data_IF_915958211935
#
_entry.id   IF_915958211935
#
_cell.length_a   1.000
_cell.length_b   1.000
_cell.length_c   1.000
_cell.angle_alpha   90.00
_cell.angle_beta   90.00
_cell.angle_gamma   90.00
#
_symmetry.space_group_name_H-M   'P 1'
#
loop_
_entity.id
_entity.type
_entity.pdbx_description
1 polymer ?
#
# COMPACT_ATOMS: atom_id res chain seq x y z
N UNK A 1 -3.86 4.39 12.33
CA UNK A 1 -3.17 5.92 13.28
C UNK A 1 -2.85 6.47 12.36
N UNK A 2 -2.41 6.73 10.93
CA UNK A 2 -2.06 7.68 9.75
C UNK A 2 -2.90 8.56 9.65
N UNK A 3 -4.04 8.21 9.45
CA UNK A 3 -5.16 8.98 8.89
C UNK A 3 -5.50 10.03 9.68
N UNK A 4 -5.98 9.49 11.13
CA UNK A 4 -6.07 10.37 12.80
C UNK A 4 -5.11 11.32 12.35
N UNK A 5 -3.77 11.14 12.66
CA UNK A 5 -3.17 12.24 12.24
C UNK A 5 -3.29 13.06 11.22
N UNK A 6 -3.43 12.58 10.27
CA UNK A 6 -3.35 13.85 8.74
C UNK A 6 -4.79 14.67 9.09
N UNK A 7 -5.79 13.80 9.65
CA UNK A 7 -7.11 14.60 10.39
C UNK A 7 -6.75 15.76 11.20
N UNK A 8 -6.12 15.13 12.70
CA UNK A 8 -5.84 16.06 13.76
C UNK A 8 -4.80 17.37 13.55
N UNK A 9 -3.57 16.84 12.91
CA UNK A 9 -2.61 18.26 12.62
C UNK A 9 -3.68 19.57 12.23
N UNK A 10 -4.65 18.98 11.34
CA UNK A 10 -5.15 20.68 10.37
C UNK A 10 -5.46 21.73 11.60
N UNK A 11 -5.81 20.92 13.00
CA UNK A 11 -6.08 21.46 14.31
C UNK A 11 -5.04 22.13 15.21
N UNK A 12 -3.98 21.38 14.98
CA UNK A 12 -2.57 22.03 16.04
C UNK A 12 -2.26 23.72 15.37
N UNK A 13 -1.48 24.46 16.10
CA UNK A 13 -1.48 25.19 15.91
C UNK A 13 0.26 24.99 15.93
N UNK A 14 0.56 25.46 14.59
CA UNK A 14 1.79 25.50 14.16
C UNK A 14 2.89 26.34 14.64
N UNK A 15 2.61 27.39 15.32
CA UNK A 15 2.90 28.50 15.92
C UNK A 15 3.59 28.20 17.50
N UNK A 16 2.28 26.85 18.16
CA UNK A 16 2.81 26.61 19.38
C UNK A 16 3.91 25.84 19.82
N UNK A 17 5.21 26.67 20.69
CA UNK A 17 6.41 25.88 21.00
C UNK A 17 6.44 24.43 21.30
N UNK A 18 5.52 24.26 22.27
CA UNK A 18 5.71 22.96 22.82
C UNK A 18 5.16 22.48 22.43
N UNK A 19 4.74 22.21 21.07
CA UNK A 19 3.67 21.38 20.36
C UNK A 19 4.66 21.08 18.87
N UNK A 20 5.77 21.71 18.22
CA UNK A 20 5.85 22.18 17.24
C UNK A 20 7.76 21.33 17.26
N UNK A 21 7.99 21.04 18.67
CA UNK A 21 9.17 20.36 18.69
C UNK A 21 8.98 18.58 18.83
N UNK A 22 7.48 18.36 18.87
CA UNK A 22 7.02 17.34 18.76
C UNK A 22 6.14 16.65 17.21
N UNK A 23 6.66 17.76 16.05
CA UNK A 23 5.83 17.47 14.95
C UNK A 23 7.01 17.00 14.43
N UNK A 24 6.08 15.83 13.32
CA UNK A 24 7.47 15.33 11.99
C UNK A 24 7.56 16.99 11.55
N UNK A 25 8.62 16.60 11.01
CA UNK A 25 8.88 17.96 9.56
C UNK A 25 8.27 18.04 8.71
N UNK A 26 7.92 19.03 7.63
CA UNK A 26 6.74 19.33 6.72
C UNK A 26 7.51 17.93 5.45
N UNK A 27 8.62 17.59 5.57
CA UNK A 27 9.18 16.66 4.35
C UNK A 27 8.40 15.27 4.74
N UNK A 28 8.72 14.88 6.44
CA UNK A 28 8.39 13.42 6.90
C UNK A 28 6.80 13.65 6.68
N UNK A 29 5.92 14.39 7.08
CA UNK A 29 4.65 14.56 6.42
C UNK A 29 4.12 14.24 5.44
N UNK A 30 4.80 14.96 4.37
CA UNK A 30 4.63 14.88 2.90
C UNK A 30 4.62 13.32 2.33
N UNK A 31 5.96 12.52 3.15
CA UNK A 31 6.52 11.39 2.74
C UNK A 31 5.48 10.52 3.26
N UNK A 32 4.64 10.64 4.14
CA UNK A 32 3.81 10.22 5.41
C UNK A 32 2.59 9.78 4.38
N UNK A 33 1.60 11.11 4.04
CA UNK A 33 0.79 11.24 3.31
C UNK A 33 1.01 10.34 1.91
N UNK A 34 2.10 10.20 0.98
CA UNK A 34 2.24 9.24 0.04
C UNK A 34 2.40 8.03 0.40
N UNK A 35 3.04 7.47 1.55
CA UNK A 35 2.97 6.17 2.01
C UNK A 35 1.94 5.31 1.95
N UNK A 36 0.72 6.45 3.20
CA UNK A 36 -0.49 6.40 3.41
C UNK A 36 -1.49 6.09 2.24
N UNK A 37 -1.06 6.63 1.09
CA UNK A 37 -1.95 6.38 -0.07
C UNK A 37 -1.54 5.21 -0.69
N UNK A 38 -0.31 4.40 -0.67
CA UNK A 38 0.38 3.39 -1.11
C UNK A 38 0.27 2.35 -0.47
N UNK A 39 -0.55 2.60 0.91
CA UNK A 39 -0.52 1.33 2.01
C UNK A 39 -2.50 1.09 2.27
N UNK A 40 -2.98 2.31 1.47
CA UNK A 40 -4.87 1.60 1.07
C UNK A 40 -4.79 1.03 -0.20
N UNK A 41 -4.05 1.15 -0.91
CA UNK A 41 -3.96 0.15 -2.82
C UNK A 41 -3.82 -0.96 -2.06
N UNK A 42 -2.53 -1.32 -1.14
CA UNK A 42 -2.00 -2.46 -0.74
C UNK A 42 -3.52 -3.16 0.78
N UNK A 43 -3.91 -2.68 1.10
CA UNK A 43 -5.05 -2.81 2.00
C UNK A 43 -5.67 -3.35 1.10
N UNK A 44 -6.44 -2.49 0.23
CA UNK A 44 -7.89 -2.78 -0.45
C UNK A 44 -7.61 -4.15 -1.26
N UNK A 45 -6.40 -5.16 -2.00
CA UNK A 45 -6.17 -6.06 -2.64
C UNK A 45 -6.17 -7.13 -1.38
N UNK A 46 -5.42 -6.73 -0.19
CA UNK A 46 -5.27 -7.72 0.80
C UNK A 46 -6.77 -8.41 1.44
N UNK A 47 -7.80 -7.42 1.45
CA UNK A 47 -9.04 -7.01 1.83
C UNK A 47 -9.96 -8.17 0.67
N UNK A 48 -9.69 -7.58 -0.75
CA UNK A 48 -10.38 -8.41 -1.95
C UNK A 48 -9.91 -10.46 -1.89
N UNK A 49 -8.51 -10.06 -1.47
CA UNK A 49 -8.34 -11.64 -1.33
C UNK A 49 -8.70 -12.44 0.05
N UNK A 50 -9.07 -11.87 1.00
CA UNK A 50 -9.74 -12.91 2.16
C UNK A 50 -11.17 -12.81 1.73
N UNK A 51 -11.77 -12.80 0.76
CA UNK A 51 -13.12 -13.09 0.27
C UNK A 51 -13.45 -14.59 0.31
N UNK A 52 -14.36 -14.93 0.53
CA UNK A 52 -14.97 -16.73 0.10
C UNK A 52 -14.76 -16.95 -0.71
N UNK A 53 -15.06 -16.34 -2.01
CA UNK A 53 -15.88 -16.68 -3.18
C UNK A 53 -14.40 -16.52 -4.35
N UNK A 54 -13.01 -16.29 -4.45
CA UNK A 54 -12.41 -15.56 -4.64
C UNK A 54 -11.69 -16.93 -5.48
N UNK A 55 -11.40 -16.53 -7.12
CA UNK A 55 -10.73 -17.95 -7.42
C UNK A 55 -9.57 -17.54 -8.08
N UNK A 56 -8.60 -18.04 -8.58
CA UNK A 56 -7.28 -18.08 -8.63
C UNK A 56 -7.08 -16.72 -10.26
N UNK A 57 -7.66 -16.72 -10.67
CA UNK A 57 -7.85 -15.84 -11.93
C UNK A 57 -8.08 -14.43 -11.28
N UNK A 58 -8.96 -14.00 -9.95
CA UNK A 58 -9.27 -12.76 -9.49
C UNK A 58 -8.26 -12.50 -9.21
N UNK A 59 -7.66 -13.44 -8.19
CA UNK A 59 -5.74 -13.17 -7.59
C UNK A 59 -5.15 -12.57 -8.59
N UNK A 60 -4.84 -13.42 -9.47
CA UNK A 60 -3.68 -12.71 -10.58
C UNK A 60 -4.43 -11.44 -11.18
N UNK A 61 -5.41 -11.02 -11.40
CA UNK A 61 -6.23 -9.87 -11.96
C UNK A 61 -5.73 -8.08 -10.33
N UNK A 62 -6.49 -9.30 -9.27
CA UNK A 62 -6.15 -8.30 -8.56
C UNK A 62 -4.35 -7.67 -7.99
N UNK A 63 -3.32 -9.03 -8.12
CA UNK A 63 -1.96 -8.90 -8.51
C UNK A 63 -1.22 -7.93 -9.46
N UNK A 64 -1.96 -7.98 -10.81
CA UNK A 64 -1.48 -7.63 -11.91
C UNK A 64 -1.80 -6.25 -12.06
N UNK A 65 -2.82 -5.71 -11.31
CA UNK A 65 -3.56 -4.28 -10.84
C UNK A 65 -2.30 -3.87 -9.80
N UNK A 66 -2.38 -4.27 -8.63
CA UNK A 66 -1.29 -4.01 -8.12
C UNK A 66 0.17 -3.47 -8.80
N UNK A 67 0.76 -4.26 -9.31
CA UNK A 67 2.32 -4.05 -10.08
C UNK A 67 2.34 -3.32 -10.80
N UNK A 68 0.56 -3.10 -11.52
CA UNK A 68 0.62 -1.70 -12.39
C UNK A 68 0.93 -0.77 -11.71
N UNK A 69 0.14 -0.47 -10.69
CA UNK A 69 0.38 0.57 -9.53
C UNK A 69 1.58 0.67 -8.78
N UNK A 70 1.90 -0.28 -8.19
CA UNK A 70 3.29 0.00 -7.41
C UNK A 70 4.46 -1.47 -8.27
N UNK A 71 4.93 -0.82 -9.35
CA UNK A 71 6.29 -1.78 -10.27
C UNK A 71 6.89 -2.61 -9.22
N UNK A 72 7.92 -2.30 -7.88
CA UNK A 72 8.12 -2.73 -7.01
C UNK A 72 8.09 -4.37 -6.73
N UNK A 73 6.52 -4.70 -6.83
CA UNK A 73 5.61 -5.52 -6.31
C UNK A 73 6.08 -6.62 -7.10
N UNK A 74 6.57 -6.52 -8.29
CA UNK A 74 6.83 -7.98 -9.35
C UNK A 74 7.28 -8.99 -9.08
N UNK A 75 8.47 -8.32 -8.30
CA UNK A 75 9.78 -9.15 -7.56
C UNK A 75 9.38 -10.19 -6.64
N UNK A 76 7.99 -9.87 -6.17
CA UNK A 76 7.58 -10.32 -4.82
C UNK A 76 6.04 -11.39 -5.38
N UNK A 77 5.07 -11.34 -6.29
CA UNK A 77 4.15 -11.04 -6.68
C UNK A 77 3.84 -11.22 -8.02
N UNK A 78 4.96 -10.91 -9.08
CA UNK A 78 4.80 -11.29 -10.36
C UNK A 78 4.88 -12.66 -10.24
N UNK A 79 4.53 -13.60 -12.03
CA UNK A 79 4.64 -14.50 -12.29
C UNK A 79 6.12 -15.10 -12.19
N UNK A 80 6.85 -14.11 -12.48
CA UNK A 80 8.64 -14.64 -12.10
C UNK A 80 9.05 -14.77 -10.81
N UNK A 81 8.17 -13.76 -9.93
CA UNK A 81 8.80 -13.64 -8.61
C UNK A 81 9.36 -14.97 -8.28
N UNK A 82 10.26 -15.05 -7.31
CA UNK A 82 11.34 -16.15 -6.48
C UNK A 82 10.17 -16.94 -5.84
N UNK A 83 9.19 -16.76 -4.95
CA UNK A 83 8.37 -17.53 -4.79
C UNK A 83 7.72 -18.02 -5.84
N UNK A 84 8.08 -18.07 -5.91
CA UNK A 84 6.73 -18.91 -7.88
C UNK A 84 7.24 -20.33 -7.92
N UNK A 85 6.67 -21.49 -7.41
CA UNK A 85 7.23 -22.75 -7.22
C UNK A 85 6.63 -23.05 -8.91
N UNK A 86 6.11 -22.73 -10.01
CA UNK A 86 5.40 -23.27 -10.89
C UNK A 86 5.47 -22.20 -11.95
N UNK A 87 6.16 -21.38 -12.35
CA UNK A 87 6.34 -19.99 -13.27
C UNK A 87 5.07 -20.03 -15.08
N UNK A 88 5.64 -21.10 -15.11
CA UNK A 88 4.63 -21.70 -16.61
C UNK A 88 3.21 -22.03 -15.82
N UNK A 89 2.96 -22.28 -14.85
CA UNK A 89 1.49 -22.27 -14.13
C UNK A 89 0.99 -20.84 -13.98
N UNK A 90 1.77 -20.02 -13.43
CA UNK A 90 1.18 -19.03 -13.47
C UNK A 90 1.39 -17.47 -14.45
N UNK A 91 1.94 -18.46 -15.74
CA UNK A 91 2.02 -17.11 -16.75
C UNK A 91 1.37 -18.37 -17.76
N UNK A 92 0.53 -18.95 -17.46
CA UNK A 92 -0.69 -19.50 -17.86
C UNK A 92 -1.97 -19.13 -18.36
N UNK A 93 -2.13 -18.35 -18.69
CA UNK A 93 -3.72 -17.93 -19.16
C UNK A 93 -4.29 -18.87 -19.72
#
# INVERSE_FOLDING_TARGET
MVHRYHELIKFMDADDDDIMELLPSPACNRRLKTLYAELKDIESVSKALQANDITLLDVRVWFDGLIAAHPNFADYIGPRATIVHSPDFESGC
#
